data_IF_852320962111
#
_entry.id   IF_852320962111
#
_cell.length_a   1.000
_cell.length_b   1.000
_cell.length_c   1.000
_cell.angle_alpha   90.00
_cell.angle_beta   90.00
_cell.angle_gamma   90.00
#
_symmetry.space_group_name_H-M   'P 1'
#
loop_
_entity.id
_entity.type
_entity.pdbx_description
1 polymer ?
#
# COMPACT_ATOMS: atom_id res chain seq x y z
N UNK A 1 0.93 27.38 27.18
CA UNK A 1 0.56 25.93 26.41
C UNK A 1 1.57 25.12 26.54
N UNK A 2 1.79 23.95 27.19
CA UNK A 2 2.91 23.11 27.30
C UNK A 2 2.57 22.42 25.88
N UNK A 3 4.30 22.14 25.55
CA UNK A 3 4.40 21.80 24.70
C UNK A 3 4.55 20.05 24.50
N UNK A 4 4.22 18.92 24.15
CA UNK A 4 4.32 17.54 24.29
C UNK A 4 4.45 17.04 22.46
N UNK A 5 5.90 16.67 22.45
CA UNK A 5 6.31 15.59 21.45
C UNK A 5 5.74 14.74 21.65
N UNK A 6 5.47 13.68 20.19
CA UNK A 6 5.43 12.69 19.67
C UNK A 6 5.49 12.39 18.97
N UNK A 7 6.98 11.32 19.03
CA UNK A 7 7.81 10.76 17.79
C UNK A 7 6.66 9.93 17.28
N UNK A 8 7.31 9.24 16.03
CA UNK A 8 6.77 8.55 15.27
C UNK A 8 6.84 7.13 15.84
N UNK A 9 6.26 5.74 15.42
CA UNK A 9 7.05 4.82 15.25
C UNK A 9 7.74 3.42 14.65
N UNK A 10 8.58 2.90 15.25
CA UNK A 10 9.67 2.00 14.57
C UNK A 10 8.44 0.85 14.12
N UNK A 11 9.08 0.05 13.26
CA UNK A 11 8.36 -1.08 12.73
C UNK A 11 7.77 -2.00 13.57
N UNK A 12 8.43 -2.49 14.82
CA UNK A 12 7.63 -3.43 15.69
C UNK A 12 7.10 -3.11 16.42
N UNK A 13 6.57 -1.54 17.27
CA UNK A 13 5.92 -0.50 17.77
C UNK A 13 4.58 -0.80 16.67
N UNK A 14 4.68 -0.86 15.55
CA UNK A 14 3.35 -1.18 14.80
C UNK A 14 2.93 -2.31 14.43
N UNK A 15 4.03 -2.93 14.72
CA UNK A 15 3.27 -4.78 14.73
C UNK A 15 2.28 -4.91 15.75
N UNK A 16 3.10 -4.39 16.97
CA UNK A 16 2.16 -4.60 18.48
C UNK A 16 1.28 -3.76 18.45
N UNK A 17 1.18 -2.32 17.90
CA UNK A 17 -0.46 -1.55 17.51
C UNK A 17 -1.25 -2.15 16.85
N UNK A 18 -1.13 -2.88 15.56
CA UNK A 18 -1.31 -3.28 14.66
C UNK A 18 -2.70 -4.65 15.61
N UNK A 19 -1.81 -5.84 16.14
CA UNK A 19 -2.48 -6.31 16.94
C UNK A 19 -3.22 -6.20 18.02
N UNK A 20 -2.47 -5.39 18.80
CA UNK A 20 -3.52 -4.45 20.02
C UNK A 20 -4.79 -4.26 19.97
N UNK A 21 -4.92 -3.32 18.64
CA UNK A 21 -5.82 -2.36 18.44
C UNK A 21 -6.45 -2.27 17.05
N UNK A 22 -5.58 -2.25 16.14
CA UNK A 22 -6.09 -2.13 14.93
C UNK A 22 -6.68 -3.12 14.43
N UNK A 23 -6.02 -4.26 14.16
CA UNK A 23 -7.09 -5.57 13.74
C UNK A 23 -8.37 -5.63 15.45
N UNK A 24 -8.74 -5.67 16.33
CA UNK A 24 -9.84 -5.35 16.85
C UNK A 24 -10.98 -4.56 16.98
N UNK A 25 -10.40 -3.33 16.38
CA UNK A 25 -10.98 -2.59 15.76
C UNK A 25 -11.37 -2.96 14.45
N UNK A 26 -10.94 -2.99 13.21
CA UNK A 26 -11.75 -3.66 12.24
C UNK A 26 -12.35 -4.83 12.41
N UNK A 27 -12.15 -5.75 13.34
CA UNK A 27 -13.25 -6.95 13.57
C UNK A 27 -14.72 -5.89 14.15
N UNK A 28 -14.01 -5.22 15.19
CA UNK A 28 -15.33 -4.52 15.44
C UNK A 28 -16.36 -3.69 14.70
N UNK A 29 -16.13 -3.02 13.52
CA UNK A 29 -16.30 -2.27 12.80
C UNK A 29 -17.24 -3.02 11.36
N UNK A 30 -16.66 -4.02 10.64
CA UNK A 30 -17.01 -5.20 10.14
C UNK A 30 -18.00 -6.55 10.94
N UNK A 31 -18.06 -6.34 12.38
CA UNK A 31 -18.99 -7.64 12.92
C UNK A 31 -18.27 -8.88 12.75
N UNK A 32 -17.44 -8.91 12.54
CA UNK A 32 -16.48 -10.39 12.23
C UNK A 32 -15.99 -10.75 13.85
N UNK A 33 -15.97 -11.83 14.07
CA UNK A 33 -15.56 -12.83 14.85
C UNK A 33 -13.40 -12.92 15.06
N UNK A 34 -13.32 -13.14 15.99
CA UNK A 34 -11.91 -13.32 15.80
C UNK A 34 -11.48 -14.65 15.18
N UNK A 35 -12.54 -16.25 15.11
CA UNK A 35 -12.24 -16.77 14.54
C UNK A 35 -12.09 -16.29 13.01
N UNK A 36 -13.11 -15.64 12.06
CA UNK A 36 -13.40 -15.36 10.82
C UNK A 36 -12.38 -14.09 10.37
N UNK A 37 -11.74 -13.06 10.83
CA UNK A 37 -10.90 -12.52 10.71
C UNK A 37 -9.11 -12.61 11.23
N UNK A 38 -8.49 -13.03 10.77
CA UNK A 38 -7.11 -13.26 11.14
C UNK A 38 -5.88 -12.70 10.52
N UNK A 39 -5.01 -12.20 11.06
CA UNK A 39 -3.79 -11.57 10.32
C UNK A 39 -2.86 -12.14 11.02
N UNK A 40 -1.87 -13.01 10.29
CA UNK A 40 -0.76 -13.39 10.90
C UNK A 40 0.19 -11.84 10.58
N UNK A 41 1.52 -11.76 11.90
CA UNK A 41 2.24 -10.75 12.26
C UNK A 41 3.35 -10.90 10.63
N UNK A 42 3.33 -11.82 9.89
CA UNK A 42 4.43 -11.85 8.93
C UNK A 42 3.92 -10.62 7.78
N UNK A 43 2.08 -11.08 7.71
CA UNK A 43 1.28 -10.47 6.85
C UNK A 43 1.58 -9.00 7.03
N UNK A 44 1.54 -8.81 8.83
CA UNK A 44 1.26 -7.31 9.43
C UNK A 44 2.38 -6.20 8.93
N UNK A 45 3.64 -6.79 8.85
CA UNK A 45 5.30 -6.44 8.28
C UNK A 45 5.30 -6.18 6.96
N UNK A 46 4.85 -7.25 6.15
CA UNK A 46 4.83 -7.32 4.62
C UNK A 46 3.82 -5.77 4.26
N UNK A 47 3.04 -5.59 4.98
CA UNK A 47 1.75 -4.40 4.71
C UNK A 47 2.61 -3.34 5.02
N UNK A 48 3.68 -3.39 6.79
CA UNK A 48 4.02 -2.10 6.51
C UNK A 48 5.06 -1.46 6.11
N UNK A 49 5.98 -3.00 5.62
CA UNK A 49 6.70 -2.58 4.35
C UNK A 49 6.77 -2.40 3.23
N UNK A 50 5.50 -2.97 2.57
CA UNK A 50 5.81 -2.69 1.34
C UNK A 50 4.55 -2.09 0.73
N UNK A 51 3.87 -1.40 1.73
CA UNK A 51 2.15 -0.58 1.26
C UNK A 51 2.47 0.87 2.10
N UNK A 52 2.73 1.15 3.21
CA UNK A 52 3.33 1.70 4.13
C UNK A 52 4.28 2.20 3.96
N UNK A 53 4.39 3.70 4.07
CA UNK A 53 5.76 4.73 3.93
C UNK A 53 5.40 6.42 4.45
N UNK A 54 5.28 6.05 5.91
CA UNK A 54 4.68 6.92 7.33
C UNK A 54 5.24 7.05 8.50
N UNK A 55 5.47 7.60 8.86
CA UNK A 55 5.76 7.87 10.41
C UNK A 55 4.87 6.94 11.57
N UNK A 56 3.28 7.77 11.39
CA UNK A 56 2.50 6.98 12.20
C UNK A 56 1.63 5.54 11.49
N UNK A 57 0.22 5.15 11.49
CA UNK A 57 -0.15 3.55 11.34
C UNK A 57 -1.64 4.22 10.63
N UNK A 58 -1.91 5.16 10.39
CA UNK A 58 -3.02 5.54 9.13
C UNK A 58 -3.22 4.41 7.84
N UNK A 59 -2.23 4.63 7.62
CA UNK A 59 -1.65 3.67 5.90
C UNK A 59 -2.01 2.19 6.75
N UNK A 60 -1.35 1.91 7.63
CA UNK A 60 -1.41 0.22 7.74
C UNK A 60 -3.05 0.25 8.23
N UNK A 61 -3.69 0.95 9.07
CA UNK A 61 -5.46 0.88 9.61
C UNK A 61 -6.06 0.62 8.09
N UNK A 62 -6.20 1.75 6.92
CA UNK A 62 -6.68 1.79 6.04
C UNK A 62 -6.43 -0.07 5.13
N UNK A 63 -5.07 -0.44 4.96
CA UNK A 63 -4.57 -1.83 4.61
C UNK A 63 -5.61 -3.04 4.94
N UNK A 64 -5.81 -2.84 6.74
CA UNK A 64 -6.12 -3.70 7.93
C UNK A 64 -7.71 -3.91 7.41
N UNK A 65 -8.36 -2.19 7.37
CA UNK A 65 -10.42 -2.46 7.20
C UNK A 65 -10.16 -2.60 5.56
N UNK A 66 -9.00 -2.59 4.54
CA UNK A 66 -9.49 -2.96 3.31
C UNK A 66 -9.81 -4.72 3.46
N UNK A 67 -8.98 -5.28 4.28
CA UNK A 67 -8.77 -6.68 4.49
C UNK A 67 -9.88 -7.20 4.88
N UNK A 68 -10.42 -6.64 6.48
CA UNK A 68 -11.35 -6.72 6.40
C UNK A 68 -13.10 -6.77 6.28
N UNK A 69 -12.95 -5.62 5.16
CA UNK A 69 -13.75 -5.22 4.27
C UNK A 69 -14.58 -6.65 3.06
N UNK A 70 -13.55 -7.05 2.91
CA UNK A 70 -13.46 -8.37 1.51
C UNK A 70 -14.28 -9.17 2.03
N UNK A 71 -14.55 -9.44 3.24
CA UNK A 71 -15.49 -11.40 4.07
C UNK A 71 -16.68 -10.01 3.73
N UNK A 72 -17.31 -9.26 4.15
CA UNK A 72 -19.03 -8.93 3.60
C UNK A 72 -19.10 -8.43 2.35
N UNK A 73 -18.04 -7.67 1.27
CA UNK A 73 -18.32 -7.66 -0.20
C UNK A 73 -18.22 -9.45 -0.93
N UNK A 74 -17.72 -10.03 -0.50
CA UNK A 74 -17.93 -11.58 -0.83
C UNK A 74 -19.66 -12.11 -0.26
N UNK A 75 -19.80 -11.72 0.69
CA UNK A 75 -21.33 -12.41 0.82
C UNK A 75 -22.24 -11.49 -0.06
N UNK A 76 -21.91 -9.99 0.23
CA UNK A 76 -23.04 -9.38 -0.84
C UNK A 76 -22.96 -9.67 -2.73
N UNK A 77 -21.59 -9.84 -3.08
CA UNK A 77 -21.15 -10.15 -4.83
C UNK A 77 -21.94 -12.16 -4.72
N UNK A 78 -21.40 -12.84 -3.95
CA UNK A 78 -22.40 -14.46 -3.90
C UNK A 78 -24.05 -14.14 -3.91
N UNK A 79 -24.03 -13.69 -2.92
CA UNK A 79 -25.95 -13.14 -2.80
C UNK A 79 -26.45 -12.59 -4.26
N UNK A 80 -25.18 -11.44 -4.78
CA UNK A 80 -25.87 -10.68 -6.06
C UNK A 80 -25.56 -11.93 -7.41
N UNK A 81 -24.46 -12.49 -7.67
CA UNK A 81 -24.52 -14.26 -8.25
C UNK A 81 -25.51 -14.49 -8.25
N UNK A 82 -25.71 -15.22 -7.13
CA UNK A 82 -27.11 -16.26 -6.93
C UNK A 82 -28.31 -15.57 -7.18
N UNK A 83 -28.71 -14.32 -7.21
CA UNK A 83 -29.38 -13.19 -7.42
C UNK A 83 -29.96 -13.36 -9.04
N UNK A 84 -28.94 -13.13 -9.90
CA UNK A 84 -28.68 -13.32 -10.85
C UNK A 84 -28.88 -14.49 -11.88
N UNK A 85 -28.15 -15.30 -11.28
CA UNK A 85 -28.17 -17.07 -11.60
C UNK A 85 -29.77 -17.21 -11.20
N UNK A 86 -30.07 -17.36 -10.17
CA UNK A 86 -31.51 -17.68 -10.48
C UNK A 86 -32.50 -17.46 -11.10
N UNK A 87 -32.55 -15.76 -11.32
CA UNK A 87 -33.16 -15.05 -12.39
C UNK A 87 -33.29 -15.90 -13.34
N UNK A 88 -31.76 -16.09 -13.99
CA UNK A 88 -31.28 -16.52 -15.31
C UNK A 88 -32.25 -18.17 -15.29
N UNK A 89 -32.02 -19.15 -14.56
CA UNK A 89 -32.86 -20.05 -14.45
C UNK A 89 -34.64 -20.59 -14.02
N UNK A 90 -34.77 -19.37 -13.88
CA UNK A 90 -36.61 -19.20 -13.72
C UNK A 90 -36.87 -18.28 -15.69
N UNK A 91 -36.61 -17.75 -15.92
CA UNK A 91 -36.50 -17.76 -17.10
C UNK A 91 -36.05 -19.27 -18.16
N UNK A 92 -35.29 -20.06 -17.98
CA UNK A 92 -35.42 -20.75 -18.68
C UNK A 92 -36.28 -21.74 -18.50
N UNK A 93 -36.86 -21.98 -17.00
CA UNK A 93 -37.86 -22.34 -16.40
C UNK A 93 -39.35 -22.34 -17.50
N UNK A 94 -39.68 -20.88 -16.97
CA UNK A 94 -40.54 -20.35 -17.84
C UNK A 94 -40.82 -20.32 -19.36
N UNK A 95 -39.45 -20.47 -19.99
CA UNK A 95 -39.76 -20.68 -21.68
C UNK A 95 -39.61 -22.41 -21.34
N UNK A 96 -39.51 -23.62 -20.84
CA UNK A 96 -39.93 -24.87 -20.97
C UNK A 96 -41.62 -25.47 -20.58
N UNK A 97 -41.79 -24.66 -19.67
CA UNK A 97 -43.11 -24.40 -19.34
C UNK A 97 -44.22 -23.90 -20.38
N UNK A 98 -43.79 -22.52 -21.20
CA UNK A 98 -44.69 -22.19 -22.46
C UNK A 98 -44.73 -22.50 -23.63
N UNK A 99 -44.19 -24.26 -23.77
CA UNK A 99 -43.94 -25.08 -25.00
C UNK A 99 -44.52 -26.37 -25.08
N UNK A 100 -45.82 -26.84 -24.76
CA UNK A 100 -46.20 -27.79 -24.91
C UNK A 100 -47.77 -27.50 -25.03
N UNK A 101 -48.30 -27.53 -26.18
CA UNK A 101 -50.00 -27.73 -26.10
C UNK A 101 -50.41 -29.31 -27.00
N UNK A 102 -50.90 -29.82 -26.44
CA UNK A 102 -52.34 -31.17 -27.03
C UNK A 102 -51.05 -32.56 -27.45
N UNK A 103 -51.73 -33.54 -27.71
CA UNK A 103 -52.87 -34.30 -26.55
C UNK A 103 -52.80 -35.86 -26.37
N UNK A 104 -53.52 -36.89 -25.67
CA UNK A 104 -54.50 -37.68 -25.51
C UNK A 104 -53.71 -39.03 -25.30
N UNK A 105 -54.13 -40.42 -24.30
CA UNK A 105 -55.43 -40.25 -23.46
C UNK A 105 -55.11 -41.25 -22.73
N UNK A 106 -56.00 -41.37 -21.79
CA UNK A 106 -56.63 -42.96 -20.97
C UNK A 106 -56.02 -43.45 -19.13
N UNK A 107 -57.69 -43.02 -18.60
CA UNK A 107 -57.77 -44.41 -17.47
C UNK A 107 -57.48 -44.06 -16.05
N UNK A 108 -58.67 -43.84 -15.04
CA UNK A 108 -58.19 -43.48 -13.76
C UNK A 108 -58.87 -45.17 -13.00
N UNK A 109 -58.81 -45.18 -11.83
CA UNK A 109 -59.41 -44.48 -10.76
C UNK A 109 -58.92 -44.75 -8.67
N UNK A 110 -58.40 -44.11 -8.42
CA UNK A 110 -58.86 -44.44 -6.83
C UNK A 110 -57.60 -44.50 -5.78
N UNK A 111 -57.63 -43.90 -5.03
CA UNK A 111 -57.72 -44.02 -3.06
C UNK A 111 -56.58 -43.67 -2.41
N UNK A 112 -57.11 -42.98 -1.45
CA UNK A 112 -56.46 -42.71 -0.27
C UNK A 112 -55.72 -41.96 0.50
N UNK A 113 -56.34 -40.75 0.95
CA UNK A 113 -55.57 -39.71 1.91
C UNK A 113 -55.06 -40.41 3.27
N UNK A 114 -53.71 -40.12 3.60
CA UNK A 114 -53.39 -39.82 5.29
C UNK A 114 -52.33 -39.95 5.63
N UNK A 115 -51.52 -39.11 6.60
CA UNK A 115 -50.35 -38.27 6.79
C UNK A 115 -49.29 -38.90 8.03
N UNK A 116 -47.90 -39.07 7.06
CA UNK A 116 -47.05 -38.35 8.76
C UNK A 116 -46.44 -38.08 8.63
N UNK A 117 -45.65 -37.33 10.45
CA UNK A 117 -44.84 -36.16 10.46
C UNK A 117 -43.69 -36.40 10.48
N UNK A 118 -42.89 -35.52 10.74
CA UNK A 118 -41.90 -35.38 11.32
C UNK A 118 -40.39 -35.91 10.81
N UNK A 119 -39.25 -35.11 10.31
CA UNK A 119 -38.19 -35.02 10.81
C UNK A 119 -37.51 -33.51 9.91
N UNK A 120 -37.72 -32.54 11.03
CA UNK A 120 -36.85 -31.65 10.65
C UNK A 120 -35.33 -31.96 10.55
N UNK A 121 -34.61 -32.05 9.45
CA UNK A 121 -32.97 -32.13 9.81
C UNK A 121 -32.58 -30.78 10.41
N UNK A 122 -31.67 -31.12 10.99
CA UNK A 122 -31.05 -30.34 11.62
C UNK A 122 -29.78 -29.82 10.56
N UNK A 123 -29.87 -28.45 10.68
CA UNK A 123 -29.58 -27.07 9.89
C UNK A 123 -27.98 -27.62 10.05
N UNK A 124 -27.44 -28.65 9.21
CA UNK A 124 -25.96 -28.10 9.34
C UNK A 124 -25.41 -26.84 8.83
N UNK A 125 -24.71 -26.56 9.83
CA UNK A 125 -24.07 -25.08 10.30
C UNK A 125 -22.84 -25.25 8.84
N UNK A 126 -23.17 -24.54 8.19
CA UNK A 126 -22.59 -24.19 6.76
C UNK A 126 -21.32 -23.67 7.40
N UNK A 127 -20.08 -24.27 7.49
CA UNK A 127 -19.02 -23.52 7.86
C UNK A 127 -18.62 -21.96 7.37
N UNK A 128 -18.36 -20.86 8.43
CA UNK A 128 -19.09 -19.78 8.52
C UNK A 128 -17.21 -19.34 7.41
N UNK A 129 -17.94 -18.49 6.63
CA UNK A 129 -16.59 -18.24 5.72
C UNK A 129 -15.68 -17.66 6.93
N UNK A 130 -14.68 -17.89 6.65
CA UNK A 130 -12.37 -17.58 7.55
C UNK A 130 -12.24 -17.36 6.94
N UNK A 131 -11.10 -15.56 7.16
CA UNK A 131 -10.36 -14.94 6.38
C UNK A 131 -9.14 -15.15 7.01
N UNK A 132 -7.87 -15.98 7.21
CA UNK A 132 -6.66 -16.07 7.47
C UNK A 132 -5.53 -15.27 5.85
N UNK A 133 -5.15 -14.28 6.66
CA UNK A 133 -4.16 -13.44 5.89
C UNK A 133 -2.37 -13.86 6.49
N UNK A 134 -1.92 -14.18 5.29
CA UNK A 134 -0.53 -14.28 5.42
C UNK A 134 0.25 -13.79 4.13
N UNK A 135 1.22 -13.92 4.47
CA UNK A 135 2.68 -13.03 3.31
C UNK A 135 2.15 -13.43 2.07
N UNK A 136 1.81 -14.59 2.18
CA UNK A 136 1.35 -15.69 0.15
C UNK A 136 -0.18 -15.10 -0.07
N UNK A 137 -0.90 -14.86 0.85
CA UNK A 137 -2.21 -14.46 -0.05
C UNK A 137 -2.31 -12.60 0.48
N UNK A 138 -1.71 -11.65 0.93
CA UNK A 138 -1.77 -10.93 1.37
C UNK A 138 -1.93 -9.51 -0.48
N UNK A 139 -1.75 -10.49 -0.93
CA UNK A 139 -1.87 -9.51 -2.80
C UNK A 139 -3.18 -9.43 -3.09
N UNK A 140 -4.02 -10.62 -2.84
CA UNK A 140 -5.14 -10.94 -3.14
C UNK A 140 -6.38 -9.94 -2.39
N UNK A 141 -5.51 -9.19 -1.31
CA UNK A 141 -6.47 -8.50 -0.45
C UNK A 141 -6.29 -7.09 -0.72
N UNK A 142 -5.02 -6.47 -0.53
CA UNK A 142 -4.57 -5.55 -0.60
C UNK A 142 -4.36 -5.03 -2.04
N UNK A 143 -3.94 -5.76 -2.83
CA UNK A 143 -3.75 -5.61 -3.79
C UNK A 143 -1.87 -5.77 -4.28
N UNK A 144 -1.30 -5.17 -5.15
CA UNK A 144 0.27 -5.42 -5.85
C UNK A 144 1.19 -4.64 -4.70
N UNK A 145 1.95 -5.12 -4.26
CA UNK A 145 2.75 -3.79 -3.63
C UNK A 145 3.21 -2.77 -4.15
N UNK A 146 3.06 -1.56 -3.59
CA UNK A 146 3.05 -0.26 -3.37
C UNK A 146 4.78 0.11 -3.59
N UNK A 147 5.67 -0.56 -2.69
CA UNK A 147 6.81 0.08 -2.55
C UNK A 147 7.62 -1.36 -2.50
N UNK A 148 8.46 -1.28 -3.08
CA UNK A 148 9.49 -2.76 -3.45
C UNK A 148 10.86 -2.64 -3.26
N UNK A 149 11.27 -1.38 -2.81
CA UNK A 149 12.34 -1.09 -1.91
C UNK A 149 12.38 -0.29 -0.94
N UNK A 150 13.16 -0.01 0.05
CA UNK A 150 12.94 0.77 1.11
C UNK A 150 14.38 2.30 0.38
N UNK A 151 15.56 1.61 -0.43
CA UNK A 151 15.84 2.75 -0.68
C UNK A 151 16.21 2.78 -2.22
N UNK A 152 16.34 4.22 -2.94
CA UNK A 152 16.19 4.22 -4.29
C UNK A 152 17.46 4.57 -5.29
N UNK A 153 18.44 3.95 -4.29
CA UNK A 153 19.95 3.49 -4.48
C UNK A 153 20.83 2.43 -3.49
N UNK A 154 20.72 1.29 -4.21
CA UNK A 154 21.72 0.45 -3.14
C UNK A 154 23.09 1.11 -2.30
N UNK A 155 23.66 1.75 -3.85
CA UNK A 155 25.25 2.39 -3.28
C UNK A 155 24.91 3.29 -4.40
N UNK A 156 25.24 4.38 -3.89
CA UNK A 156 24.77 5.90 -4.05
C UNK A 156 26.30 6.17 -5.13
N UNK A 157 25.46 6.55 -6.61
CA UNK A 157 26.34 6.82 -7.57
C UNK A 157 27.39 8.28 -7.08
N UNK A 158 28.14 8.44 -7.85
CA UNK A 158 29.50 9.50 -7.59
C UNK A 158 28.28 10.80 -7.88
N UNK A 159 28.22 11.79 -7.13
CA UNK A 159 27.43 13.09 -7.27
C UNK A 159 26.19 13.02 -6.45
N UNK A 160 25.75 11.65 -5.98
CA UNK A 160 24.62 11.76 -5.53
C UNK A 160 24.76 11.07 -3.48
N UNK A 161 23.88 11.61 -2.74
CA UNK A 161 24.41 11.05 -1.49
C UNK A 161 22.91 11.29 -0.78
N UNK A 162 22.58 10.30 0.18
CA UNK A 162 21.53 10.42 0.85
C UNK A 162 21.58 11.24 2.75
N UNK A 163 20.63 12.35 2.29
CA UNK A 163 20.57 13.11 3.49
C UNK A 163 19.44 13.03 4.61
N UNK A 164 19.09 13.32 5.58
CA UNK A 164 17.73 12.90 6.21
C UNK A 164 17.37 14.64 6.55
N UNK A 165 16.07 14.75 6.24
CA UNK A 165 15.30 15.82 6.15
C UNK A 165 14.01 15.84 7.39
N UNK A 166 13.58 16.66 7.99
CA UNK A 166 12.53 16.77 8.45
C UNK A 166 11.05 17.54 7.90
N UNK A 167 10.03 16.94 7.65
CA UNK A 167 9.04 17.62 7.13
C UNK A 167 8.01 17.72 8.18
N UNK A 168 6.72 18.23 7.90
CA UNK A 168 5.62 18.00 8.67
C UNK A 168 5.06 16.65 8.43
N UNK A 169 5.29 15.77 7.87
CA UNK A 169 4.88 14.42 7.99
C UNK A 169 5.94 13.96 8.86
N UNK A 170 7.22 14.35 9.43
CA UNK A 170 7.70 13.17 10.50
C UNK A 170 9.08 13.26 9.20
N UNK A 171 10.55 13.15 10.00
CA UNK A 171 11.66 12.33 9.25
C UNK A 171 11.44 11.66 7.80
N UNK A 172 12.28 12.06 6.95
CA UNK A 172 12.38 11.77 5.39
C UNK A 172 14.02 11.79 5.32
N UNK A 173 13.96 10.63 4.33
CA UNK A 173 15.16 10.30 3.59
C UNK A 173 15.67 10.93 2.05
N UNK A 174 16.38 11.47 2.05
CA UNK A 174 16.12 12.28 0.61
C UNK A 174 17.17 12.20 -0.27
N UNK A 175 17.81 12.17 -1.30
CA UNK A 175 18.71 11.57 -2.31
C UNK A 175 19.00 13.60 -2.80
N UNK A 176 20.29 14.11 -2.52
CA UNK A 176 20.90 15.28 -2.85
C UNK A 176 21.46 14.90 -4.09
N UNK A 177 21.08 15.36 -5.30
CA UNK A 177 21.62 14.99 -6.45
C UNK A 177 22.74 16.04 -7.40
N UNK A 178 23.97 15.75 -7.97
CA UNK A 178 24.89 16.44 -7.99
C UNK A 178 25.10 16.40 -9.11
N UNK A 179 25.21 17.13 -10.13
CA UNK A 179 25.70 16.58 -11.82
C UNK A 179 26.26 17.61 -12.33
N UNK A 180 27.23 17.50 -13.62
CA UNK A 180 27.56 18.66 -14.14
C UNK A 180 26.91 19.13 -15.18
N UNK A 181 26.54 19.85 -15.99
CA UNK A 181 25.29 20.77 -16.33
C UNK A 181 26.12 20.87 -18.00
N UNK A 182 27.44 21.29 -18.05
CA UNK A 182 27.63 20.28 -19.18
C UNK A 182 29.71 20.34 -18.79
N UNK A 183 30.65 19.72 -20.43
CA UNK A 183 31.60 19.14 -19.63
C UNK A 183 32.41 20.54 -19.71
N UNK A 184 33.50 20.10 -18.53
CA UNK A 184 34.78 20.92 -18.38
C UNK A 184 35.35 21.84 -19.44
N UNK A 185 34.70 22.38 -19.77
CA UNK A 185 36.25 23.42 -20.80
C UNK A 185 37.11 24.19 -20.31
N UNK A 186 38.03 23.80 -19.66
CA UNK A 186 39.42 24.56 -18.94
C UNK A 186 40.22 25.64 -20.17
N UNK A 187 40.11 25.51 -21.48
CA UNK A 187 40.57 26.31 -22.29
C UNK A 187 39.67 27.69 -21.58
N UNK A 188 38.22 27.79 -21.81
CA UNK A 188 37.20 29.23 -21.61
C UNK A 188 37.94 29.74 -20.56
N UNK A 189 37.57 31.02 -20.65
CA UNK A 189 38.05 32.04 -19.52
C UNK A 189 36.75 32.13 -18.51
N UNK A 190 35.21 31.86 -19.54
CA UNK A 190 34.43 31.75 -18.31
C UNK A 190 34.61 30.76 -17.14
N UNK A 191 33.89 31.40 -16.04
CA UNK A 191 34.01 30.98 -14.86
C UNK A 191 33.41 29.98 -14.55
N UNK A 192 33.07 28.95 -13.33
CA UNK A 192 32.22 27.68 -13.28
C UNK A 192 30.83 28.50 -12.98
N UNK A 193 29.77 27.74 -12.70
CA UNK A 193 28.94 28.31 -12.04
C UNK A 193 27.61 27.34 -11.69
N UNK A 194 26.84 27.67 -10.18
CA UNK A 194 26.30 26.94 -9.26
C UNK A 194 24.89 26.94 -9.97
N UNK A 195 24.27 26.21 -10.37
CA UNK A 195 22.68 26.32 -10.29
C UNK A 195 21.89 25.51 -8.88
N UNK A 196 21.06 25.94 -8.53
CA UNK A 196 20.13 24.72 -7.25
C UNK A 196 19.06 24.63 -7.80
N UNK A 197 18.34 23.58 -7.68
CA UNK A 197 17.32 23.10 -8.11
C UNK A 197 16.26 22.68 -6.50
N UNK A 198 15.31 22.43 -6.35
CA UNK A 198 14.52 21.88 -5.44
C UNK A 198 13.30 22.54 -4.53
N UNK A 199 13.49 23.79 -4.74
CA UNK A 199 11.98 25.17 -3.92
C UNK A 199 12.89 25.44 -2.68
N UNK A 200 14.16 25.27 -2.73
CA UNK A 200 15.01 25.65 -1.97
C UNK A 200 14.81 26.89 -1.06
N UNK A 201 14.69 27.18 0.14
CA UNK A 201 14.32 28.86 0.78
C UNK A 201 15.87 29.10 0.72
N UNK A 202 16.11 30.46 1.19
CA UNK A 202 17.63 31.18 0.81
C UNK A 202 18.38 30.91 1.80
N UNK A 203 17.86 30.04 3.25
CA UNK A 203 19.08 29.62 4.08
C UNK A 203 19.47 28.77 3.28
N UNK A 204 19.21 27.87 2.57
CA UNK A 204 19.34 26.31 2.39
C UNK A 204 20.22 26.68 1.11
N UNK A 205 19.82 27.54 0.38
CA UNK A 205 21.26 28.70 -0.76
C UNK A 205 22.06 29.02 -0.53
N UNK A 206 21.82 29.65 0.89
CA UNK A 206 23.33 30.15 1.00
C UNK A 206 24.17 28.62 1.80
N UNK A 207 23.53 28.00 1.82
CA UNK A 207 24.11 26.88 2.72
C UNK A 207 24.66 25.79 1.45
N UNK A 208 23.97 25.62 0.60
CA UNK A 208 24.64 25.18 -0.32
C UNK A 208 25.90 26.20 -0.93
N UNK A 209 25.95 26.97 -1.22
CA UNK A 209 27.29 28.40 -1.65
C UNK A 209 28.36 27.85 -0.43
N UNK A 210 28.31 27.89 0.87
CA UNK A 210 29.30 27.64 1.61
C UNK A 210 29.59 26.55 1.26
N UNK A 211 28.74 25.60 1.35
CA UNK A 211 29.34 23.81 0.99
C UNK A 211 30.31 24.08 -0.12
N UNK A 212 30.14 24.91 -1.07
CA UNK A 212 30.58 24.66 -2.50
C UNK A 212 32.33 25.59 -1.64
N UNK A 213 32.01 26.29 -0.75
CA UNK A 213 33.45 26.78 -0.97
C UNK A 213 34.22 26.43 0.37
N UNK A 214 34.18 25.48 0.96
CA UNK A 214 34.28 23.99 2.05
C UNK A 214 35.14 23.14 1.00
N UNK A 215 34.28 22.58 -0.14
CA UNK A 215 34.76 21.57 -1.40
C UNK A 215 35.79 22.28 -1.77
N UNK A 216 35.83 23.62 -2.71
CA UNK A 216 36.88 24.22 -3.02
C UNK A 216 38.15 24.07 -2.16
N UNK A 217 37.86 24.94 -0.69
CA UNK A 217 39.38 24.57 0.18
C UNK A 217 39.75 23.60 0.37
N UNK A 218 39.03 22.12 0.54
CA UNK A 218 39.18 20.44 0.51
C UNK A 218 39.93 20.51 -0.93
N UNK A 219 39.70 20.33 -1.89
CA UNK A 219 40.26 20.16 -3.33
C UNK A 219 41.40 21.18 -3.35
N UNK A 220 41.61 22.24 -3.02
CA UNK A 220 43.02 23.18 -3.27
C UNK A 220 43.44 22.23 -2.27
N UNK A 221 43.53 22.24 -1.06
CA UNK A 221 44.70 21.13 -0.44
C UNK A 221 45.16 19.87 -0.85
N UNK A 222 44.20 19.09 -1.23
CA UNK A 222 44.47 17.40 -1.04
C UNK A 222 44.73 17.68 -2.57
N UNK A 223 44.37 18.34 -3.89
CA UNK A 223 44.65 18.45 -4.95
C UNK A 223 44.96 19.69 -5.82
N UNK A 224 45.91 20.41 -5.45
CA UNK A 224 46.15 21.57 -5.96
C UNK A 224 46.61 21.76 -7.00
N UNK A 225 46.80 20.86 -8.26
CA UNK A 225 46.63 21.16 -9.31
C UNK A 225 45.18 21.08 -10.19
N UNK A 226 44.28 20.72 -9.33
CA UNK A 226 43.12 20.45 -9.87
C UNK A 226 41.79 21.35 -10.21
N UNK A 227 41.91 22.02 -10.86
CA UNK A 227 41.45 23.49 -10.93
C UNK A 227 39.68 23.16 -11.42
N UNK A 228 38.99 22.22 -11.25
CA UNK A 228 37.84 21.51 -11.70
C UNK A 228 36.53 22.88 -11.18
N UNK A 229 36.64 23.06 -9.57
CA UNK A 229 35.28 23.37 -9.70
C UNK A 229 35.86 25.09 -9.74
N UNK A 230 36.62 25.78 -10.60
CA UNK A 230 36.51 27.05 -10.89
C UNK A 230 36.13 27.02 -12.40
N UNK A 231 35.73 26.36 -13.42
CA UNK A 231 35.74 25.85 -14.76
C UNK A 231 34.28 25.32 -14.36
N UNK A 232 34.50 23.87 -13.68
CA UNK A 232 32.44 23.49 -13.91
C UNK A 232 31.35 24.04 -13.60
N UNK A 233 30.48 23.50 -14.53
CA UNK A 233 28.96 24.23 -14.16
C UNK A 233 28.17 23.21 -13.57
N UNK A 234 28.12 23.27 -12.36
CA UNK A 234 27.39 22.37 -11.00
C UNK A 234 26.27 22.43 -10.95
N UNK A 235 25.22 21.41 -11.09
CA UNK A 235 23.94 21.50 -10.68
C UNK A 235 23.46 20.74 -10.02
N UNK A 236 22.92 21.32 -8.75
CA UNK A 236 22.38 20.58 -7.16
C UNK A 236 20.84 20.66 -7.57
N UNK A 237 20.38 19.34 -7.11
CA UNK A 237 18.94 19.07 -6.99
C UNK A 237 18.69 18.63 -5.93
N UNK A 238 18.23 19.13 -4.95
CA UNK A 238 17.87 18.72 -3.86
C UNK A 238 15.42 18.63 -3.60
N UNK A 239 15.62 17.09 -3.42
CA UNK A 239 13.90 17.11 -3.57
C UNK A 239 13.30 17.04 -2.63
N UNK A 240 12.45 17.34 -2.84
CA UNK A 240 11.16 17.91 -1.81
C UNK A 240 10.84 16.84 -0.64
#
# INVERSE_FOLDING_TARGET
MELIDVSGYLAEEKIVIAQRYLIPQARTETSLTEDQFVIEDGAVEDIIKHYCRESGVRNLQKHIDRVGLFLPMRKLTDVALLKVFRKAALQIADRMSAGSEATVDSNTPAGSESPVDSETPARSESPQPKIVVNSENLEKYVGRPKFTSDRMYDQTPPGVIMGLAWTAMGGSALYIETVLKRPVDYASDKEGTLEVTGNLGDVMKESVKAALTVAKGILAKDEPDNRFFDKAHIHIHVPE
#
